data_IF_472427688786
#
_entry.id   IF_472427688786
#
_cell.length_a   1.000
_cell.length_b   1.000
_cell.length_c   1.000
_cell.angle_alpha   90.00
_cell.angle_beta   90.00
_cell.angle_gamma   90.00
#
_symmetry.space_group_name_H-M   'P 1'
#
loop_
_entity.id
_entity.type
_entity.pdbx_description
1 polymer ?
#
# COMPACT_ATOMS: atom_id res chain seq x y z
N UNK A 1 12.65 -16.65 -8.06
CA UNK A 1 12.11 -15.99 -6.80
C UNK A 1 13.10 -15.04 -6.26
N UNK A 2 12.95 -13.66 -6.17
CA UNK A 2 13.28 -12.85 -5.19
C UNK A 2 12.44 -12.28 -3.98
N UNK A 3 14.15 -12.57 -3.10
CA UNK A 3 13.24 -12.30 -1.81
C UNK A 3 13.84 -10.87 -1.43
N UNK A 4 12.94 -9.88 -0.93
CA UNK A 4 13.66 -8.17 -0.08
C UNK A 4 13.16 -8.00 0.64
N UNK A 5 13.85 -7.79 1.83
CA UNK A 5 13.10 -6.95 3.00
C UNK A 5 12.62 -5.81 3.02
N UNK A 6 11.78 -5.44 3.40
CA UNK A 6 10.87 -4.11 2.72
C UNK A 6 10.30 -4.02 4.73
N UNK A 7 11.01 -2.72 5.00
CA UNK A 7 10.77 -1.94 6.00
C UNK A 7 9.73 -0.29 5.39
N UNK A 8 8.56 -0.23 5.91
CA UNK A 8 7.88 1.19 5.74
C UNK A 8 7.74 1.99 6.95
N UNK A 9 7.38 3.03 6.58
CA UNK A 9 7.02 4.32 7.95
C UNK A 9 6.03 5.38 6.93
N UNK A 10 4.59 5.13 7.53
CA UNK A 10 3.43 5.90 6.89
C UNK A 10 3.61 6.65 7.85
N UNK A 11 3.23 7.99 7.10
CA UNK A 11 3.31 9.22 7.11
C UNK A 11 1.54 10.25 7.51
N UNK A 12 1.12 10.95 8.27
CA UNK A 12 -0.18 11.37 8.28
C UNK A 12 0.19 12.63 8.74
N UNK A 13 -1.01 13.35 8.91
CA UNK A 13 -1.31 14.67 9.95
C UNK A 13 -1.72 14.12 10.95
N UNK A 14 -1.32 14.72 12.29
CA UNK A 14 -2.41 13.90 13.71
C UNK A 14 -3.57 13.83 13.89
N UNK A 15 -4.76 14.29 13.09
CA UNK A 15 -6.05 14.16 12.71
C UNK A 15 -6.05 13.13 11.58
N UNK A 16 -5.14 12.30 10.86
CA UNK A 16 -5.17 10.98 9.35
C UNK A 16 -6.07 12.03 8.48
N UNK A 17 -5.57 13.20 8.17
CA UNK A 17 -6.04 13.49 6.98
C UNK A 17 -5.83 13.41 5.67
N UNK A 18 -4.65 12.88 5.50
CA UNK A 18 -4.45 11.86 4.30
C UNK A 18 -5.21 10.41 4.23
N UNK A 19 -5.06 9.84 5.65
CA UNK A 19 -6.53 8.61 5.70
C UNK A 19 -7.54 9.19 4.57
N UNK A 20 -7.99 9.98 5.96
CA UNK A 20 -9.20 10.43 5.64
C UNK A 20 -9.64 10.84 3.86
N UNK A 21 -8.93 10.98 3.27
CA UNK A 21 -8.82 11.73 2.07
C UNK A 21 -8.33 10.12 0.73
N UNK A 22 -8.22 8.73 1.69
CA UNK A 22 -7.72 8.37 0.71
C UNK A 22 -6.54 7.98 0.34
N UNK A 23 -5.57 8.93 1.15
CA UNK A 23 -4.42 8.39 0.50
C UNK A 23 -3.23 8.55 1.57
N UNK A 24 -2.33 7.71 1.12
CA UNK A 24 -0.97 7.63 1.85
C UNK A 24 0.34 7.80 1.30
N UNK A 25 1.24 8.12 2.01
CA UNK A 25 2.43 8.82 2.38
C UNK A 25 3.04 8.02 3.04
N UNK A 26 4.20 7.39 2.37
CA UNK A 26 5.55 6.28 3.44
C UNK A 26 6.42 7.09 2.65
N UNK A 27 7.78 6.23 3.68
CA UNK A 27 8.81 6.00 3.26
C UNK A 27 9.42 4.21 3.60
N UNK A 28 9.73 4.09 2.35
CA UNK A 28 10.49 2.48 2.50
C UNK A 28 11.41 2.09 2.57
N UNK A 29 12.09 1.40 2.77
CA UNK A 29 13.31 0.90 2.80
C UNK A 29 13.11 -0.59 2.13
N UNK A 30 14.17 -0.70 1.07
CA UNK A 30 14.15 -1.91 0.08
C UNK A 30 15.25 -2.12 -0.08
N UNK A 31 15.67 -3.50 0.64
CA UNK A 31 17.37 -4.15 0.85
C UNK A 31 18.11 -2.92 1.28
N UNK A 32 18.71 -2.10 0.38
CA UNK A 32 19.60 -0.55 0.79
C UNK A 32 19.15 0.63 0.15
N UNK A 33 18.21 0.71 -1.04
CA UNK A 33 17.60 1.52 -1.25
C UNK A 33 16.09 2.42 -0.26
N UNK A 34 15.94 3.65 -0.12
CA UNK A 34 14.93 4.34 0.00
C UNK A 34 13.88 4.49 -1.62
N UNK A 35 12.57 4.39 -0.56
CA UNK A 35 11.71 5.11 -1.87
C UNK A 35 10.78 5.60 -0.96
N UNK A 36 10.46 6.77 -1.74
CA UNK A 36 9.04 7.77 -1.19
C UNK A 36 8.48 7.45 -2.09
N UNK A 37 6.77 7.12 -1.61
CA UNK A 37 5.77 7.25 -2.52
C UNK A 37 4.38 7.39 -1.84
N UNK A 38 3.94 8.44 -2.74
CA UNK A 38 1.93 8.47 -2.13
C UNK A 38 1.40 8.06 -3.39
N UNK A 39 0.24 7.64 -2.86
CA UNK A 39 -0.86 6.58 -3.57
C UNK A 39 -1.86 7.56 -3.46
N UNK A 40 -3.01 7.19 -3.89
CA UNK A 40 -4.46 7.86 -3.64
C UNK A 40 -5.11 6.87 -4.16
N UNK A 41 -6.30 6.74 -3.96
CA UNK A 41 -7.76 6.23 -4.80
C UNK A 41 -8.07 7.09 -6.14
N UNK A 42 -7.70 6.03 -6.93
CA UNK A 42 -8.77 6.60 -8.12
C UNK A 42 -9.79 6.64 -8.59
N UNK A 43 -10.35 6.23 -9.91
CA UNK A 43 -12.00 5.96 -10.39
C UNK A 43 -12.32 5.21 -9.91
N UNK A 44 -12.00 3.92 -9.51
CA UNK A 44 -12.09 2.67 -9.46
C UNK A 44 -11.60 1.82 -8.33
N UNK A 45 -12.10 0.72 -7.89
CA UNK A 45 -11.27 0.11 -6.79
C UNK A 45 -9.68 -0.83 -7.17
N UNK A 46 -9.33 -0.97 -8.61
CA UNK A 46 -8.48 -1.72 -9.21
C UNK A 46 -7.47 -0.53 -9.41
N UNK A 47 -7.82 0.41 -9.67
CA UNK A 47 -6.92 1.97 -10.04
C UNK A 47 -6.39 2.60 -8.96
N UNK A 48 -5.19 2.87 -8.57
CA UNK A 48 -4.74 3.56 -7.89
C UNK A 48 -4.01 4.64 -8.51
N UNK A 49 -3.83 5.84 -8.00
CA UNK A 49 -2.88 6.85 -8.09
C UNK A 49 -1.99 6.89 -7.38
N UNK A 50 -0.43 6.71 -8.26
CA UNK A 50 0.90 6.29 -7.59
C UNK A 50 2.04 6.87 -8.20
N UNK A 51 2.62 7.81 -7.30
CA UNK A 51 3.94 8.20 -7.39
C UNK A 51 5.04 7.93 -6.50
N UNK A 52 6.02 7.33 -7.29
CA UNK A 52 7.43 6.84 -6.55
C UNK A 52 8.38 7.47 -6.76
N UNK A 53 9.03 8.42 -5.74
CA UNK A 53 10.76 8.40 -5.79
C UNK A 53 11.98 7.50 -5.47
N UNK A 54 12.38 7.65 -6.08
CA UNK A 54 14.31 6.90 -5.31
C UNK A 54 14.63 7.77 -4.72
N UNK A 55 15.55 7.24 -3.44
CA UNK A 55 15.80 8.37 -3.01
C UNK A 55 17.41 8.22 -2.35
N UNK A 56 17.67 6.38 -3.05
CA UNK A 56 18.88 5.50 -3.62
C UNK A 56 19.29 5.52 -1.95
N UNK A 57 20.34 5.13 -1.65
CA UNK A 57 21.31 4.87 -0.80
C UNK A 57 21.58 5.46 0.20
N UNK A 58 21.10 5.86 1.66
CA UNK A 58 21.56 7.01 2.33
C UNK A 58 22.73 6.41 3.73
N UNK A 59 23.44 5.68 3.80
CA UNK A 59 24.50 5.31 4.50
C UNK A 59 23.69 4.57 5.78
N UNK A 60 22.11 4.02 5.77
CA UNK A 60 21.97 3.87 6.88
C UNK A 60 21.03 4.12 7.57
N UNK A 61 20.79 5.77 7.46
CA UNK A 61 19.91 6.96 8.26
C UNK A 61 18.58 6.56 7.27
N UNK A 62 17.54 6.96 7.83
CA UNK A 62 16.20 7.25 7.34
C UNK A 62 15.91 8.72 6.54
N UNK A 63 15.72 8.55 5.52
CA UNK A 63 15.64 10.17 5.10
C UNK A 63 14.59 10.97 5.33
N UNK A 64 14.21 12.27 5.82
CA UNK A 64 13.31 12.92 6.05
C UNK A 64 12.15 12.22 4.95
N UNK A 65 10.83 12.73 5.69
CA UNK A 65 9.47 12.64 4.69
C UNK A 65 9.44 14.29 4.24
N UNK A 66 9.13 14.56 2.65
CA UNK A 66 9.04 15.76 2.05
C UNK A 66 8.11 15.44 1.03
N UNK A 67 6.82 16.34 1.03
CA UNK A 67 5.62 16.10 0.19
C UNK A 67 5.96 16.98 -1.07
N UNK A 68 7.03 17.48 -1.05
CA UNK A 68 6.86 18.63 -2.54
C UNK A 68 7.89 17.70 -3.43
N UNK A 69 8.83 16.13 -3.33
CA UNK A 69 9.48 15.28 -3.78
C UNK A 69 8.15 15.01 -5.26
N UNK A 70 6.65 15.12 -5.04
CA UNK A 70 6.02 14.73 -5.47
C UNK A 70 5.06 15.34 -6.39
N UNK A 71 5.20 17.09 -6.51
CA UNK A 71 5.21 18.22 -6.97
C UNK A 71 4.95 17.82 -8.58
N UNK A 72 4.11 18.76 -9.14
CA UNK A 72 3.96 18.54 -10.86
C UNK A 72 3.42 16.91 -11.51
N UNK A 73 3.27 16.04 -10.27
CA UNK A 73 1.87 14.88 -10.50
C UNK A 73 0.58 15.02 -9.62
N UNK A 74 -0.49 14.62 -10.49
CA UNK A 74 -1.72 13.90 -10.31
C UNK A 74 -1.73 13.66 -8.61
N UNK A 75 -0.86 13.20 -8.52
CA UNK A 75 -1.56 12.28 -6.91
C UNK A 75 -0.64 13.29 -5.92
N UNK A 76 0.12 14.37 -6.39
CA UNK A 76 1.18 14.97 -5.84
C UNK A 76 0.28 16.58 -5.62
N UNK A 77 -0.57 16.79 -6.56
CA UNK A 77 -1.50 17.66 -6.35
C UNK A 77 -2.61 17.81 -5.43
N UNK A 78 -3.09 16.08 -5.25
CA UNK A 78 -3.99 15.55 -4.16
C UNK A 78 -3.23 15.87 -3.39
N UNK A 79 -2.43 15.36 -3.05
CA UNK A 79 -0.90 15.38 -1.69
C UNK A 79 -1.18 16.89 -1.20
N UNK A 80 -0.76 17.82 -1.68
CA UNK A 80 -0.70 19.59 -1.87
C UNK A 80 -2.04 19.66 -1.28
N UNK A 81 -3.02 19.60 -2.02
CA UNK A 81 -4.34 20.04 -1.48
C UNK A 81 -4.61 19.56 -0.05
N UNK A 82 -4.36 18.18 -0.24
CA UNK A 82 -4.49 17.26 1.56
C UNK A 82 -4.29 18.44 3.04
N UNK A 83 -2.71 18.64 2.94
CA UNK A 83 -2.12 19.13 3.32
C UNK A 83 -2.58 20.89 3.94
N UNK A 84 -2.22 21.38 2.70
CA UNK A 84 -3.05 22.71 2.95
C UNK A 84 -4.69 22.99 3.47
N UNK A 85 -5.74 21.90 3.21
CA UNK A 85 -6.51 21.89 3.71
C UNK A 85 -6.81 21.51 5.11
N UNK A 86 -5.10 20.76 6.05
CA UNK A 86 -4.81 20.58 7.45
C UNK A 86 -4.63 21.95 7.85
N UNK A 87 -4.50 22.64 7.27
CA UNK A 87 -3.57 23.90 7.58
C UNK A 87 -2.08 23.67 8.01
N UNK A 88 -1.22 23.21 6.84
CA UNK A 88 -0.14 22.17 6.92
C UNK A 88 0.48 21.77 8.27
N UNK A 89 -0.62 21.25 8.42
CA UNK A 89 -0.13 20.19 9.86
C UNK A 89 0.88 19.26 10.07
N UNK A 90 1.92 19.36 10.69
CA UNK A 90 3.17 19.20 10.76
C UNK A 90 2.78 17.21 10.15
N UNK A 91 3.58 16.39 9.23
CA UNK A 91 3.73 15.34 8.88
C UNK A 91 4.27 14.41 10.00
N UNK A 92 3.76 13.47 11.08
CA UNK A 92 4.27 12.50 11.73
C UNK A 92 3.67 11.10 11.17
N UNK A 93 4.96 10.40 11.84
CA UNK A 93 4.97 8.68 11.83
C UNK A 93 3.81 8.01 12.12
N UNK A 94 2.47 7.15 11.72
CA UNK A 94 1.79 6.61 12.51
C UNK A 94 1.60 5.10 12.48
N UNK A 95 2.51 4.78 11.79
CA UNK A 95 2.49 3.02 11.51
C UNK A 95 3.55 2.68 10.57
N UNK A 96 4.19 1.63 11.11
CA UNK A 96 5.36 0.96 10.42
C UNK A 96 4.92 -0.46 10.13
N UNK A 97 5.45 -0.84 9.13
CA UNK A 97 5.71 -2.53 8.79
C UNK A 97 6.77 -3.01 8.25
N UNK A 98 7.28 -4.57 8.90
CA UNK A 98 8.40 -5.37 8.29
C UNK A 98 7.95 -6.42 7.81
N UNK A 99 8.29 -6.42 6.28
CA UNK A 99 7.90 -7.31 5.34
C UNK A 99 8.81 -7.98 4.71
N UNK A 100 9.16 -9.15 4.58
CA UNK A 100 9.79 -10.09 3.95
C UNK A 100 8.80 -10.70 2.77
N UNK A 101 9.17 -10.18 1.67
CA UNK A 101 8.53 -10.08 0.34
C UNK A 101 9.30 -10.58 -0.72
N UNK A 102 8.57 -11.82 -1.35
CA UNK A 102 8.82 -12.54 -2.30
C UNK A 102 8.45 -12.69 -3.09
N UNK A 103 9.12 -12.50 -4.55
CA UNK A 103 8.40 -11.50 -5.89
C UNK A 103 9.21 -13.07 -6.64
N UNK A 104 8.11 -13.30 -7.73
CA UNK A 104 8.21 -13.64 -9.47
C UNK A 104 7.29 -13.13 -10.50
N UNK A 105 7.77 -12.84 -11.51
CA UNK A 105 6.60 -13.15 -12.55
C UNK A 105 6.26 -14.25 -13.45
N UNK A 106 5.60 -14.54 -13.79
CA UNK A 106 4.41 -15.38 -14.15
C UNK A 106 3.74 -14.99 -15.45
N UNK A 107 4.28 -15.72 -16.11
CA UNK A 107 3.34 -15.59 -18.03
C UNK A 107 1.93 -16.44 -17.66
N UNK A 108 1.13 -15.80 -18.16
CA UNK A 108 0.20 -16.58 -18.18
C UNK A 108 -0.65 -16.58 -19.66
N UNK A 109 -0.50 -17.74 -20.22
CA UNK A 109 -1.11 -17.82 -21.68
C UNK A 109 -2.31 -18.45 -21.77
N UNK A 110 -2.68 -18.33 -22.81
CA UNK A 110 -4.56 -18.05 -23.30
C UNK A 110 -4.88 -16.62 -22.61
N UNK A 111 -6.10 -16.26 -23.35
CA UNK A 111 -7.16 -15.13 -23.03
C UNK A 111 -6.82 -13.92 -22.75
N UNK A 112 -5.59 -13.54 -24.02
CA UNK A 112 -5.16 -12.26 -23.88
C UNK A 112 -3.32 -12.03 -23.47
N UNK A 113 -3.10 -13.26 -23.24
CA UNK A 113 -1.63 -13.21 -22.51
C UNK A 113 -1.27 -11.89 -21.98
N UNK A 114 -0.63 -12.21 -20.28
CA UNK A 114 -0.16 -11.46 -19.73
C UNK A 114 0.81 -11.80 -18.43
N UNK A 115 1.92 -11.03 -18.53
CA UNK A 115 3.26 -10.87 -17.42
C UNK A 115 1.58 -10.17 -16.23
N UNK A 116 2.06 -11.12 -14.90
CA UNK A 116 1.57 -10.91 -13.83
C UNK A 116 2.80 -10.83 -12.80
N UNK A 117 3.31 -9.77 -12.07
CA UNK A 117 4.25 -9.83 -10.69
C UNK A 117 3.59 -10.79 -9.62
N UNK A 118 3.83 -11.97 -9.10
CA UNK A 118 3.14 -12.36 -7.72
C UNK A 118 4.19 -12.18 -6.88
N UNK A 119 3.52 -11.27 -5.84
CA UNK A 119 4.41 -10.87 -4.52
C UNK A 119 3.93 -11.54 -3.60
N UNK A 120 4.34 -12.23 -2.55
CA UNK A 120 4.04 -12.58 -1.41
C UNK A 120 5.10 -12.01 0.10
N UNK A 121 3.66 -11.46 0.94
CA UNK A 121 4.37 -10.53 1.84
C UNK A 121 4.30 -11.23 3.48
N UNK A 122 5.15 -11.50 3.83
CA UNK A 122 4.77 -12.40 5.06
C UNK A 122 5.49 -11.27 6.29
N UNK A 123 4.84 -11.04 7.45
CA UNK A 123 5.48 -9.87 8.51
C UNK A 123 4.45 -9.57 9.22
N UNK A 124 4.66 -7.86 9.24
CA UNK A 124 4.02 -7.04 10.38
C UNK A 124 3.51 -5.73 10.15
N UNK A 125 2.41 -5.53 10.22
CA UNK A 125 2.36 -3.87 10.81
C UNK A 125 2.11 -4.00 12.19
N UNK A 126 3.18 -2.33 12.04
CA UNK A 126 3.35 -2.09 13.99
C UNK A 126 2.39 -0.79 14.12
N UNK A 127 1.10 -0.37 15.06
CA UNK A 127 1.08 0.88 15.11
C UNK A 127 1.69 1.26 17.00
N UNK A 128 2.00 2.39 16.96
CA UNK A 128 2.51 3.03 18.46
C UNK A 128 3.60 2.35 19.01
N UNK A 129 5.01 2.27 17.87
CA UNK A 129 6.43 1.50 18.26
C UNK A 129 6.52 2.49 18.57
N UNK A 130 7.53 1.37 19.88
CA UNK A 130 8.23 1.97 20.84
C UNK A 130 7.51 2.36 21.80
N UNK A 131 6.17 2.62 22.26
CA UNK A 131 5.03 2.90 23.26
C UNK A 131 4.85 1.67 23.95
N UNK A 132 4.05 2.41 25.15
CA UNK A 132 3.24 1.36 26.12
C UNK A 132 2.20 0.64 25.44
N UNK A 133 1.72 1.62 24.10
CA UNK A 133 0.22 1.14 23.64
C UNK A 133 0.65 0.68 21.96
N UNK A 134 1.88 0.24 22.14
CA UNK A 134 2.83 -0.86 20.77
C UNK A 134 1.80 -1.85 20.79
N UNK A 135 1.26 -1.98 19.59
CA UNK A 135 -0.13 -3.31 18.80
C UNK A 135 0.85 -3.36 17.52
N UNK A 136 0.21 -4.99 17.16
CA UNK A 136 0.51 -5.15 15.83
C UNK A 136 -0.15 -6.40 15.14
N UNK A 137 -0.19 -6.13 14.00
CA UNK A 137 -1.37 -7.25 13.68
C UNK A 137 -0.27 -7.70 11.89
N UNK A 138 -0.24 -9.08 12.56
CA UNK A 138 0.29 -10.28 11.33
C UNK A 138 0.24 -9.54 9.69
N UNK A 139 1.09 -9.89 8.90
CA UNK A 139 0.44 -10.19 7.53
C UNK A 139 0.83 -11.10 6.62
N UNK A 140 0.27 -11.94 6.07
CA UNK A 140 0.48 -12.97 4.99
C UNK A 140 -0.47 -12.75 4.14
N UNK A 141 0.18 -12.17 2.92
CA UNK A 141 -1.11 -12.19 1.96
C UNK A 141 -0.28 -12.00 0.41
N UNK A 142 -1.10 -12.08 -0.62
CA UNK A 142 -0.26 -12.64 -1.87
C UNK A 142 -0.92 -11.59 -2.63
N UNK A 143 -0.28 -10.46 -3.69
CA UNK A 143 -0.43 -9.66 -4.04
C UNK A 143 -0.11 -9.85 -5.98
N UNK A 144 -1.02 -9.37 -6.89
CA UNK A 144 -0.76 -9.73 -7.84
C UNK A 144 -0.86 -8.58 -8.77
N UNK A 145 0.14 -8.29 -9.50
CA UNK A 145 0.34 -6.78 -10.46
C UNK A 145 0.55 -7.08 -11.89
N UNK A 146 -0.58 -6.51 -12.32
CA UNK A 146 -0.57 -6.83 -13.91
C UNK A 146 0.60 -5.97 -14.33
N UNK A 147 1.94 -6.57 -15.01
CA UNK A 147 3.20 -5.82 -15.22
C UNK A 147 2.65 -5.48 -16.56
N UNK A 148 2.05 -6.22 -17.76
CA UNK A 148 1.90 -5.80 -19.07
C UNK A 148 1.08 -6.88 -19.87
N UNK A 149 0.25 -6.84 -20.57
CA UNK A 149 -0.93 -7.82 -21.39
C UNK A 149 -2.68 -7.51 -20.64
N UNK A 150 -3.29 -8.42 -20.95
CA UNK A 150 -4.77 -8.20 -20.75
C UNK A 150 -5.03 -8.61 -18.87
N UNK A 151 -5.53 -7.54 -18.98
CA UNK A 151 -6.14 -7.60 -17.10
C UNK A 151 -7.07 -8.74 -17.00
N UNK A 152 -7.79 -9.93 -18.35
CA UNK A 152 -7.96 -10.83 -18.12
C UNK A 152 -6.94 -11.62 -17.44
N UNK A 153 -6.12 -12.06 -17.84
CA UNK A 153 -5.31 -12.97 -17.47
C UNK A 153 -4.82 -12.61 -15.98
N UNK A 154 -4.72 -11.41 -15.94
CA UNK A 154 -4.73 -11.11 -13.89
C UNK A 154 -5.92 -11.91 -13.44
N UNK A 155 -6.72 -11.54 -14.16
CA UNK A 155 -8.31 -12.47 -13.19
C UNK A 155 -8.34 -13.45 -13.11
N UNK A 156 -8.07 -14.28 -14.42
CA UNK A 156 -7.81 -15.52 -14.20
C UNK A 156 -6.61 -16.32 -13.74
N UNK A 157 -5.62 -15.70 -13.44
CA UNK A 157 -4.95 -15.97 -12.59
C UNK A 157 -5.33 -16.23 -10.92
N UNK A 158 -5.76 -15.14 -10.36
CA UNK A 158 -5.87 -15.01 -9.34
C UNK A 158 -7.82 -16.01 -8.87
N UNK A 159 -7.92 -15.59 -9.99
CA UNK A 159 -9.18 -16.69 -9.32
C UNK A 159 -8.67 -18.31 -9.46
N UNK A 160 -7.58 -18.69 -10.33
CA UNK A 160 -6.69 -19.80 -9.94
C UNK A 160 -6.34 -19.71 -8.76
N UNK A 161 -5.74 -19.54 -8.34
CA UNK A 161 -4.59 -19.12 -6.90
C UNK A 161 -5.70 -18.89 -6.03
N UNK A 162 -6.93 -17.73 -6.00
CA UNK A 162 -8.26 -18.79 -4.80
C UNK A 162 -8.83 -19.75 -4.38
N UNK A 163 -9.35 -20.47 -5.96
CA UNK A 163 -9.71 -21.62 -6.02
C UNK A 163 -8.81 -22.86 -5.27
N UNK A 164 -7.37 -22.93 -5.93
CA UNK A 164 -6.39 -24.15 -5.40
C UNK A 164 -6.12 -23.69 -4.19
N UNK A 165 -5.62 -22.52 -3.50
CA UNK A 165 -5.39 -22.43 -2.09
C UNK A 165 -6.02 -21.84 -0.92
N UNK A 166 -7.68 -22.01 -1.59
CA UNK A 166 -7.99 -21.09 -0.14
C UNK A 166 -8.31 -20.04 0.19
N UNK A 167 -7.93 -19.15 -0.89
CA UNK A 167 -7.35 -17.84 -0.49
C UNK A 167 -8.86 -16.89 -0.56
N UNK A 168 -8.93 -15.82 -0.16
CA UNK A 168 -9.70 -14.62 -0.64
C UNK A 168 -9.54 -13.88 -0.69
N UNK A 169 -10.47 -12.33 -1.52
CA UNK A 169 -9.64 -11.40 -2.34
C UNK A 169 -10.86 -10.24 -0.79
N UNK A 170 -9.03 -9.67 -0.52
CA UNK A 170 -9.14 -8.27 0.34
C UNK A 170 -9.07 -6.71 -0.33
N UNK A 171 -9.47 -5.98 -0.06
CA UNK A 171 -9.16 -4.58 -0.16
C UNK A 171 -8.56 -3.75 1.00
N UNK A 172 -8.72 -4.80 2.06
CA UNK A 172 -7.58 -3.52 3.09
C UNK A 172 -6.18 -3.69 2.78
N UNK A 173 -5.84 -2.83 2.75
CA UNK A 173 -4.29 -2.27 2.10
C UNK A 173 -3.32 -2.61 3.92
N UNK A 174 -2.14 -2.63 3.46
CA UNK A 174 -1.53 -2.49 4.88
C UNK A 174 -1.47 -1.19 5.73
N UNK A 175 -1.66 -0.49 4.87
CA UNK A 175 -2.12 1.32 5.39
C UNK A 175 -3.18 1.24 6.11
N UNK A 176 -4.39 0.79 5.62
CA UNK A 176 -5.61 0.60 6.51
C UNK A 176 -5.43 -0.04 7.28
N UNK A 177 -4.75 -1.51 7.11
CA UNK A 177 -4.20 -2.00 8.54
C UNK A 177 -4.09 -1.45 9.67
N UNK A 178 -2.77 -0.47 9.41
CA UNK A 178 -2.58 -0.10 10.04
C UNK A 178 -3.14 1.12 10.67
N UNK A 179 -4.16 2.07 9.95
CA UNK A 179 -5.00 2.61 10.57
C UNK A 179 -6.28 2.31 11.44
N UNK A 180 -6.34 1.02 11.38
CA UNK A 180 -7.59 -0.19 12.29
C UNK A 180 -6.94 0.34 13.34
N UNK A 181 -5.37 -0.65 13.37
CA UNK A 181 -4.46 -0.80 14.86
C UNK A 181 -4.86 0.72 15.53
N UNK A 182 -4.32 1.90 15.04
CA UNK A 182 -4.52 2.84 15.75
C UNK A 182 -5.45 3.11 15.96
N UNK A 183 -6.65 3.48 15.39
CA UNK A 183 -8.43 3.36 16.01
C UNK A 183 -8.70 2.11 17.51
N UNK A 184 -7.59 0.88 17.36
CA UNK A 184 -7.88 -0.47 18.48
C UNK A 184 -9.32 -0.81 17.52
N UNK A 185 -9.46 -0.51 16.60
CA UNK A 185 -10.61 -1.31 15.61
C UNK A 185 -10.39 -3.02 16.09
N UNK A 186 -10.98 -3.70 16.53
CA UNK A 186 -11.08 -5.12 16.10
C UNK A 186 -11.74 -5.42 15.49
N UNK A 187 -13.34 -4.82 15.37
CA UNK A 187 -14.29 -5.41 14.18
C UNK A 187 -14.35 -4.11 13.35
N UNK A 188 -14.29 -4.37 12.02
CA UNK A 188 -14.76 -3.72 11.12
C UNK A 188 -16.51 -3.76 10.84
N UNK A 189 -17.11 -2.32 11.22
CA UNK A 189 -18.99 -2.91 10.84
C UNK A 189 -18.94 -3.20 9.48
N UNK A 190 -19.91 -4.22 9.68
CA UNK A 190 -19.92 -4.61 7.78
C UNK A 190 -20.76 -3.82 7.15
N UNK A 191 -20.29 -3.22 5.94
CA UNK A 191 -20.19 -2.75 5.02
C UNK A 191 -21.93 -3.38 4.17
N UNK A 192 -23.15 -2.67 3.72
CA UNK A 192 -23.83 -3.25 2.87
C UNK A 192 -23.61 -3.49 1.50
N UNK A 193 -23.71 -4.84 1.25
CA UNK A 193 -23.33 -4.88 -0.14
C UNK A 193 -24.51 -3.66 -1.14
N UNK A 194 -23.64 -3.01 -2.50
CA UNK A 194 -24.38 -2.47 -3.13
C UNK A 194 -24.20 -3.16 -4.82
N UNK A 195 -25.57 -2.66 -5.38
CA UNK A 195 -25.52 -3.65 -6.48
C UNK A 195 -24.43 -2.75 -7.56
N UNK A 196 -23.73 -3.59 -8.22
CA UNK A 196 -22.85 -3.30 -8.65
C UNK A 196 -23.68 -2.32 -10.21
N UNK A 197 -23.05 -0.97 -10.43
CA UNK A 197 -23.37 -0.04 -11.63
C UNK A 197 -22.74 -0.68 -13.06
N UNK A 198 -22.88 -1.29 -14.04
CA UNK A 198 -22.16 -1.73 -15.24
C UNK A 198 -22.87 -0.44 -16.15
N UNK A 199 -21.68 -0.16 -16.54
CA UNK A 199 -21.64 1.39 -17.24
C UNK A 199 -22.88 0.67 -18.51
#
# INVERSE_FOLDING_TARGET
VVRTRLQARYFDTADQRLAADGMVLRLRKEGRRWVQTVKATGDNALHRLEHNVDLGATGGASPAIDPQRHQGTPVGDRLAKALAASGDAPLVERQSTDIVRLTRDVRVTGAGGAVVEMALDVGKVVAHAGTPDECESPVCELELELKRGDVQGLVSLAHRWSQQHGLWFSTVSKAERGVRLLAKLEVVPAVKAQTPRFP
#
